data_IF_396128251954
#
_entry.id   IF_396128251954
#
_cell.length_a   1.000
_cell.length_b   1.000
_cell.length_c   1.000
_cell.angle_alpha   90.00
_cell.angle_beta   90.00
_cell.angle_gamma   90.00
#
_symmetry.space_group_name_H-M   'P 1'
#
loop_
_entity.id
_entity.type
_entity.pdbx_description
1 polymer ?
#
# COMPACT_ATOMS: atom_id res chain seq x y z
N UNK A 1 18.65 0.55 10.70
CA UNK A 1 18.29 0.37 9.83
C UNK A 1 17.21 0.48 10.07
N UNK A 2 16.47 0.55 10.19
CA UNK A 2 15.43 0.46 10.31
C UNK A 2 15.05 -0.24 9.35
N UNK A 3 15.00 -0.62 9.12
CA UNK A 3 14.14 -0.80 8.04
C UNK A 3 13.83 -1.87 8.27
N UNK A 4 13.46 -2.17 8.39
CA UNK A 4 12.42 -2.53 8.78
C UNK A 4 11.78 -4.05 8.27
N UNK A 5 10.89 -4.11 9.43
CA UNK A 5 9.90 -4.90 9.35
C UNK A 5 8.92 -5.37 8.40
N UNK A 6 8.76 -3.96 8.39
CA UNK A 6 7.49 -4.02 7.52
C UNK A 6 7.84 -4.27 5.65
N UNK A 7 9.16 -4.38 5.62
CA UNK A 7 9.94 -4.37 4.33
C UNK A 7 9.71 -5.60 3.77
N UNK A 8 9.46 -6.78 3.92
CA UNK A 8 9.19 -7.78 3.32
C UNK A 8 7.94 -7.91 2.62
N UNK A 9 6.85 -7.60 3.82
CA UNK A 9 5.58 -7.54 3.63
C UNK A 9 5.18 -6.97 2.41
N UNK A 10 5.92 -5.59 2.87
CA UNK A 10 5.71 -3.49 2.09
C UNK A 10 5.77 -3.93 0.73
N UNK A 11 7.66 -4.97 0.71
CA UNK A 11 7.61 -5.05 -1.11
C UNK A 11 7.14 -5.96 -1.69
N UNK A 12 6.67 -7.17 -1.30
CA UNK A 12 5.54 -7.70 -1.84
C UNK A 12 4.00 -7.20 -2.16
N UNK A 13 3.73 -6.51 -1.44
CA UNK A 13 2.58 -5.78 -1.47
C UNK A 13 2.81 -4.51 -2.92
N UNK A 14 3.79 -4.05 -3.06
CA UNK A 14 4.34 -3.29 -3.97
C UNK A 14 4.47 -3.80 -5.25
N UNK A 15 4.79 -4.94 -5.04
CA UNK A 15 5.56 -5.53 -6.52
C UNK A 15 4.04 -6.50 -6.79
N UNK A 16 3.05 -6.90 -5.91
CA UNK A 16 1.93 -7.27 -6.46
C UNK A 16 0.93 -6.03 -7.47
N UNK A 17 1.47 -4.81 -6.40
CA UNK A 17 0.18 -3.76 -7.19
C UNK A 17 0.86 -3.10 -8.09
N UNK A 18 2.26 -3.28 -8.73
CA UNK A 18 3.02 -2.72 -9.79
C UNK A 18 2.65 -3.92 -10.64
N UNK A 19 2.11 -5.31 -10.66
CA UNK A 19 2.13 -5.99 -11.72
C UNK A 19 0.35 -5.79 -12.08
N UNK A 20 0.02 -5.22 -11.02
CA UNK A 20 -1.36 -4.99 -11.85
C UNK A 20 -2.49 -5.69 -11.62
N UNK A 21 -2.26 -7.37 -10.92
CA UNK A 21 -2.49 -8.04 -9.98
C UNK A 21 -3.72 -7.94 -9.52
N UNK A 22 -4.94 -8.72 -9.30
CA UNK A 22 -6.03 -8.26 -8.25
C UNK A 22 -6.15 -9.49 -8.06
N UNK A 23 -6.15 -10.59 -7.88
CA UNK A 23 -6.30 -11.54 -7.73
C UNK A 23 -6.01 -12.15 -6.38
N UNK A 24 -5.68 -11.74 -5.60
CA UNK A 24 -4.84 -12.28 -4.05
C UNK A 24 -5.32 -11.61 -3.41
N UNK A 25 -6.78 -12.54 -2.14
CA UNK A 25 -7.06 -11.89 -1.22
C UNK A 25 -6.55 -11.33 -0.04
N UNK A 26 -5.49 -12.27 0.11
CA UNK A 26 -4.82 -11.11 1.31
C UNK A 26 -4.60 -9.50 0.91
N UNK A 27 -3.45 -9.79 -0.23
CA UNK A 27 -3.70 -8.10 -0.41
C UNK A 27 -4.81 -7.67 -0.84
N UNK A 28 -5.74 -8.10 -1.76
CA UNK A 28 -6.68 -7.29 -1.81
C UNK A 28 -7.04 -6.58 -0.47
N UNK A 29 -7.19 -7.63 0.77
CA UNK A 29 -7.75 -7.05 1.98
C UNK A 29 -7.03 -6.22 2.99
N UNK A 30 -6.07 -6.36 2.42
CA UNK A 30 -5.29 -5.36 3.00
C UNK A 30 -5.29 -4.02 2.48
N UNK A 31 -5.12 -4.08 0.58
CA UNK A 31 -5.83 -2.53 0.45
C UNK A 31 -6.86 -2.40 1.36
N UNK A 32 -8.09 -2.64 1.47
CA UNK A 32 -9.30 -2.56 1.70
C UNK A 32 -9.16 -1.90 3.02
N UNK A 33 -8.19 -2.54 3.89
CA UNK A 33 -7.88 -2.20 5.46
C UNK A 33 -7.69 -0.73 5.51
N UNK A 34 -6.55 -0.31 4.61
CA UNK A 34 -5.81 0.69 4.20
C UNK A 34 -7.00 2.10 4.06
N UNK A 35 -8.09 1.42 3.04
CA UNK A 35 -8.84 2.17 2.62
C UNK A 35 -9.59 2.81 3.69
N UNK A 36 -10.17 1.57 4.88
CA UNK A 36 -10.86 2.05 6.03
C UNK A 36 -10.18 2.98 6.63
N UNK A 37 -8.66 2.58 6.88
CA UNK A 37 -8.04 3.67 8.34
C UNK A 37 -8.40 5.12 7.34
N UNK A 38 -7.92 5.19 6.22
CA UNK A 38 -7.91 6.73 5.85
C UNK A 38 -9.33 7.44 5.82
N UNK A 39 -10.35 6.71 5.87
CA UNK A 39 -11.61 7.09 5.74
C UNK A 39 -12.36 7.49 7.28
N UNK A 40 -11.20 6.77 8.43
CA UNK A 40 -11.77 6.67 9.85
C UNK A 40 -10.98 8.06 9.63
N UNK A 41 -9.65 8.36 9.49
CA UNK A 41 -9.09 9.52 9.93
C UNK A 41 -9.14 10.75 9.41
N UNK A 42 -9.55 10.37 7.82
CA UNK A 42 -10.26 11.70 7.25
C UNK A 42 -11.40 12.26 6.80
N UNK A 43 -12.48 11.15 6.71
CA UNK A 43 -13.45 10.98 7.09
C UNK A 43 -13.96 10.36 5.44
N UNK A 44 -13.17 10.68 4.20
CA UNK A 44 -13.66 10.17 3.32
C UNK A 44 -12.93 9.20 2.74
N UNK A 45 -13.65 8.22 1.91
CA UNK A 45 -13.02 6.76 1.87
C UNK A 45 -12.41 7.23 0.84
N UNK A 46 -10.90 6.91 0.49
CA UNK A 46 -10.20 6.88 -0.78
C UNK A 46 -10.73 5.63 -2.05
N UNK A 47 -10.57 5.84 -3.06
CA UNK A 47 -10.71 4.82 -4.09
C UNK A 47 -9.96 3.65 -3.94
N UNK A 48 -9.61 2.81 -4.03
CA UNK A 48 -9.18 1.58 -4.20
C UNK A 48 -7.44 1.80 -5.08
N UNK A 49 -7.79 2.25 -6.24
CA UNK A 49 -7.04 2.73 -7.07
C UNK A 49 -5.99 3.92 -6.34
N UNK A 50 -6.73 4.78 -5.98
CA UNK A 50 -5.77 6.45 -4.80
C UNK A 50 -4.46 5.32 -4.10
N UNK A 51 -5.35 4.33 -2.74
CA UNK A 51 -4.68 3.56 -1.86
C UNK A 51 -3.19 3.30 -2.88
N UNK A 52 -3.36 2.13 -4.01
CA UNK A 52 -2.87 1.67 -4.69
C UNK A 52 -1.67 2.67 -5.44
N UNK A 53 -1.61 3.94 -5.48
CA UNK A 53 -1.16 4.63 -5.99
C UNK A 53 -0.61 5.37 -4.61
N UNK A 54 -0.78 5.45 -4.10
CA UNK A 54 -0.44 6.30 -2.45
C UNK A 54 0.57 5.26 -2.11
N UNK A 55 0.31 4.20 -1.72
CA UNK A 55 2.02 2.67 -1.66
C UNK A 55 3.10 2.97 -2.68
N UNK A 56 2.39 2.65 -3.94
CA UNK A 56 3.58 2.93 -4.65
C UNK A 56 4.20 4.29 -4.90
N UNK A 57 3.34 5.67 -4.29
CA UNK A 57 4.74 6.88 -4.33
C UNK A 57 5.35 6.72 -2.65
N UNK A 58 5.02 6.29 -1.52
CA UNK A 58 5.37 6.12 -0.77
C UNK A 58 6.94 4.93 -0.58
N UNK A 59 6.30 3.99 -1.12
CA UNK A 59 7.74 3.32 -1.81
C UNK A 59 8.83 3.73 -2.34
N UNK A 60 8.62 4.62 -3.18
CA UNK A 60 9.21 5.28 -4.15
C UNK A 60 10.29 6.48 -3.57
N UNK A 61 9.59 7.07 -2.72
CA UNK A 61 9.70 8.30 -1.13
C UNK A 61 10.84 7.85 -0.66
N UNK A 62 10.38 5.90 -0.02
CA UNK A 62 11.32 5.47 1.29
C UNK A 62 12.55 5.29 0.05
N UNK A 63 12.49 4.59 -0.90
CA UNK A 63 13.51 4.03 -1.55
C UNK A 63 14.68 5.51 -1.90
N UNK A 64 14.17 6.27 -2.47
CA UNK A 64 14.71 7.41 -2.49
C UNK A 64 15.30 9.13 -1.26
N UNK A 65 14.76 8.32 -0.21
CA UNK A 65 14.99 9.09 0.82
C UNK A 65 16.02 8.75 1.67
N UNK A 66 16.50 7.69 1.15
CA UNK A 66 17.67 6.80 1.96
C UNK A 66 18.78 7.32 1.78
#
# INVERSE_FOLDING_TARGET
MRKNLLTKKGEALVEYIKSGARNNPEFEQTLLDVQNIIKEKRGIMPTNESVRNLLLELDYIDREGV
#
